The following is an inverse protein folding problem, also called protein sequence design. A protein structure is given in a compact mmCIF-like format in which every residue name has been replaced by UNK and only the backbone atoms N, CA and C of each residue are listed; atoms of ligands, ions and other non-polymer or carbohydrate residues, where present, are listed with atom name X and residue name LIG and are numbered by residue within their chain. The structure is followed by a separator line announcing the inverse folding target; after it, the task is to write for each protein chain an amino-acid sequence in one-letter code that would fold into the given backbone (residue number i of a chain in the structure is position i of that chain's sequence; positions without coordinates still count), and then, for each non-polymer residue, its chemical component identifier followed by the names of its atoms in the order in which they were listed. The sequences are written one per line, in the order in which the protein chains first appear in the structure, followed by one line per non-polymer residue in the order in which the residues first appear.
data_IF_944298509837
#
_entry.id   IF_944298509837
#
_cell.length_a   1.000
_cell.length_b   1.000
_cell.length_c   1.000
_cell.angle_alpha   90.00
_cell.angle_beta   90.00
_cell.angle_gamma   90.00
#
_symmetry.space_group_name_H-M   'P 1'
#
loop_
_entity.id
_entity.type
_entity.pdbx_description
1 polymer ?
#
# COMPACT_ATOMS: atom_id res chain seq x y z
N UNK A 1 13.90 28.23 4.94
CA UNK A 1 14.34 27.02 5.08
C UNK A 1 14.73 27.15 6.74
N UNK A 2 15.64 28.25 7.06
CA UNK A 2 16.87 28.53 7.94
C UNK A 2 16.04 27.53 8.71
N UNK A 3 14.80 28.25 9.62
CA UNK A 3 14.22 27.55 10.91
C UNK A 3 14.10 25.97 10.97
N UNK A 4 13.88 25.62 9.22
CA UNK A 4 13.81 23.96 9.35
C UNK A 4 15.23 23.82 9.74
N UNK A 5 15.82 23.51 9.17
CA UNK A 5 17.49 23.09 9.58
C UNK A 5 18.37 24.18 11.26
N UNK A 6 17.80 24.57 11.57
CA UNK A 6 18.08 24.71 12.68
C UNK A 6 17.24 24.26 13.56
N UNK A 7 16.24 23.74 13.07
CA UNK A 7 15.36 22.98 14.03
C UNK A 7 16.21 21.56 14.20
N UNK A 8 16.21 21.11 12.96
CA UNK A 8 17.04 19.26 13.01
C UNK A 8 18.49 19.28 13.83
N UNK A 9 19.17 20.54 13.86
CA UNK A 9 20.65 20.77 14.17
C UNK A 9 20.20 20.89 15.81
N UNK A 10 19.32 21.47 16.19
CA UNK A 10 19.06 21.75 18.01
C UNK A 10 18.46 20.51 18.38
N UNK A 11 17.69 20.01 17.82
CA UNK A 11 17.26 18.50 17.92
C UNK A 11 18.48 17.27 17.55
N UNK A 12 19.50 17.24 16.97
CA UNK A 12 19.91 16.56 16.78
C UNK A 12 19.46 15.70 15.76
N UNK A 13 18.39 15.58 14.79
CA UNK A 13 18.11 14.87 14.14
C UNK A 13 18.95 14.31 13.03
N UNK A 14 18.56 12.75 12.60
CA UNK A 14 19.25 12.93 11.83
C UNK A 14 18.46 12.11 10.71
N UNK A 15 18.52 12.22 9.29
CA UNK A 15 17.52 12.00 8.23
C UNK A 15 17.32 10.72 8.10
N UNK A 16 16.59 10.42 7.38
CA UNK A 16 16.42 8.63 7.37
C UNK A 16 16.83 8.39 5.58
N UNK A 17 17.68 7.76 5.06
CA UNK A 17 17.54 7.65 3.46
C UNK A 17 16.82 6.97 3.27
N UNK A 18 15.78 7.67 1.91
CA UNK A 18 14.74 7.03 1.20
C UNK A 18 15.55 6.15 0.44
N UNK A 19 14.64 4.70 0.29
CA UNK A 19 14.84 3.95 -0.91
C UNK A 19 14.09 3.84 -2.45
N UNK A 20 14.28 4.01 -2.76
CA UNK A 20 13.65 3.89 -4.00
C UNK A 20 13.51 5.59 -4.63
N UNK A 21 12.12 5.40 -5.37
CA UNK A 21 12.16 6.88 -6.39
C UNK A 21 12.54 7.56 -4.90
N UNK A 22 12.93 8.83 -5.71
CA UNK A 22 13.82 10.44 -4.85
C UNK A 22 12.85 11.30 -4.08
N UNK A 23 12.25 11.21 -4.86
CA UNK A 23 10.95 11.94 -5.12
C UNK A 23 9.50 12.41 -4.39
N UNK A 24 8.96 12.95 -3.06
CA UNK A 24 7.67 12.54 -2.72
C UNK A 24 6.28 13.40 -3.59
N UNK A 25 6.65 14.47 -4.13
CA UNK A 25 6.03 14.87 -4.70
C UNK A 25 6.28 14.98 -6.00
N UNK A 26 4.72 15.11 -7.25
CA UNK A 26 4.98 15.22 -8.42
C UNK A 26 3.69 15.74 -9.08
N UNK A 27 3.86 17.19 -9.86
CA UNK A 27 3.25 17.46 -10.34
C UNK A 27 3.58 17.87 -11.92
N UNK A 28 2.50 17.99 -12.46
CA UNK A 28 2.36 17.69 -14.32
C UNK A 28 1.99 16.99 -15.28
N UNK A 29 1.72 16.77 -16.24
CA UNK A 29 1.24 15.69 -17.03
C UNK A 29 2.62 14.61 -18.01
N UNK A 30 3.16 15.58 -18.53
CA UNK A 30 3.86 15.52 -20.19
C UNK A 30 5.46 16.25 -18.84
N UNK A 31 6.50 15.73 -19.61
CA UNK A 31 7.97 16.04 -19.50
C UNK A 31 8.12 17.22 -19.42
N UNK A 32 7.99 18.16 -20.20
CA UNK A 32 7.91 19.31 -20.14
C UNK A 32 7.63 20.55 -19.13
N UNK A 33 6.28 19.57 -18.39
CA UNK A 33 5.85 20.53 -17.33
C UNK A 33 6.14 19.67 -15.72
N UNK A 34 6.80 18.17 -16.05
CA UNK A 34 7.06 17.12 -15.05
C UNK A 34 8.02 18.47 -13.48
N UNK A 35 7.45 18.35 -12.82
CA UNK A 35 8.19 18.56 -11.25
C UNK A 35 8.37 17.99 -10.38
N UNK A 36 9.14 18.01 -9.95
CA UNK A 36 9.54 16.65 -9.16
C UNK A 36 10.38 17.07 -7.55
N UNK A 37 9.79 17.36 -6.78
CA UNK A 37 9.94 17.54 -5.14
C UNK A 37 10.17 16.47 -4.20
N UNK A 38 11.26 16.66 -3.30
CA UNK A 38 11.33 16.18 -2.01
C UNK A 38 10.52 16.66 -0.54
N UNK A 39 9.24 16.21 -0.74
CA UNK A 39 8.91 17.29 0.38
C UNK A 39 8.53 16.01 2.03
N UNK A 40 8.58 14.84 1.14
CA UNK A 40 8.11 13.65 2.72
C UNK A 40 9.05 13.36 3.06
N UNK A 41 9.91 13.43 4.52
CA UNK A 41 11.20 12.90 4.81
C UNK A 41 11.13 12.84 6.27
N UNK A 42 11.68 11.75 6.67
CA UNK A 42 11.60 11.20 8.19
C UNK A 42 13.21 11.59 8.74
N UNK A 43 13.17 12.18 10.02
CA UNK A 43 14.24 12.60 10.77
C UNK A 43 13.96 11.66 12.06
N UNK A 44 14.84 10.66 12.73
CA UNK A 44 15.11 10.39 13.78
C UNK A 44 16.22 10.43 14.94
N UNK A 45 16.18 10.51 15.90
CA UNK A 45 16.98 10.60 17.04
C UNK A 45 18.10 9.69 17.06
N UNK A 46 19.59 9.84 17.70
CA UNK A 46 20.44 8.79 17.41
C UNK A 46 20.19 7.47 18.41
N UNK A 47 19.48 7.66 19.65
CA UNK A 47 19.38 6.45 20.15
C UNK A 47 18.10 5.76 19.64
N UNK A 48 17.33 6.27 19.07
CA UNK A 48 16.19 5.68 17.43
C UNK A 48 16.93 4.63 17.18
N UNK A 49 17.71 4.91 15.84
CA UNK A 49 18.61 4.22 15.66
C UNK A 49 19.56 2.90 16.21
N UNK A 50 19.95 3.02 17.21
CA UNK A 50 20.20 2.28 18.04
C UNK A 50 19.10 0.88 18.36
N UNK A 51 18.00 1.82 18.44
CA UNK A 51 16.78 0.84 18.71
C UNK A 51 16.68 -0.05 17.63
N UNK A 52 16.45 0.67 16.14
CA UNK A 52 15.96 -0.09 15.41
C UNK A 52 17.38 -0.16 14.14
N UNK A 53 18.00 -1.19 14.29
CA UNK A 53 19.41 -0.77 13.31
C UNK A 53 19.05 -1.36 11.90
N UNK A 54 18.11 -2.24 11.86
CA UNK A 54 17.72 -2.90 10.21
C UNK A 54 16.36 -1.77 10.26
N UNK A 55 16.70 -0.29 10.13
CA UNK A 55 15.40 0.80 9.79
C UNK A 55 15.50 0.58 7.77
N UNK A 56 14.47 0.96 7.46
CA UNK A 56 14.24 1.34 5.93
C UNK A 56 13.16 2.24 5.69
N UNK A 57 13.77 2.98 4.66
CA UNK A 57 12.55 4.34 4.67
C UNK A 57 12.08 3.96 3.25
N UNK A 58 10.79 3.82 2.34
CA UNK A 58 10.66 2.96 1.07
C UNK A 58 9.57 4.43 0.53
N UNK A 59 9.87 4.74 -0.72
CA UNK A 59 9.16 5.43 -1.15
C UNK A 59 8.09 4.31 -1.78
N UNK A 60 6.87 4.87 -1.67
CA UNK A 60 5.54 3.68 -2.28
C UNK A 60 4.90 4.64 -3.60
N UNK A 61 4.83 4.04 -4.61
CA UNK A 61 4.35 4.23 -5.54
C UNK A 61 2.99 4.69 -5.62
N UNK A 62 2.54 6.10 -5.85
CA UNK A 62 1.06 6.23 -5.73
C UNK A 62 0.58 6.98 -7.14
N UNK A 63 -0.62 5.96 -7.47
CA UNK A 63 -1.38 6.60 -8.41
C UNK A 63 -2.81 7.83 -8.74
N UNK A 64 -3.12 8.19 -7.32
CA UNK A 64 -4.56 9.14 -7.32
C UNK A 64 -3.61 10.19 -6.54
N UNK A 65 -2.36 10.01 -6.15
CA UNK A 65 -1.91 11.39 -5.54
C UNK A 65 -0.80 11.73 -6.18
N UNK A 66 -0.36 13.42 -6.17
CA UNK A 66 0.25 14.05 -6.68
C UNK A 66 1.62 13.48 -5.07
N UNK A 67 1.51 13.32 -3.87
CA UNK A 67 1.89 12.59 -3.08
C UNK A 67 1.97 11.09 -3.26
N UNK A 68 3.29 10.91 -2.85
CA UNK A 68 3.79 9.32 -2.86
C UNK A 68 4.24 8.93 -1.12
N UNK A 69 3.59 7.97 -0.92
CA UNK A 69 3.37 7.59 0.44
C UNK A 69 5.05 7.03 0.87
N UNK A 70 5.70 7.41 2.15
CA UNK A 70 6.77 7.31 2.89
C UNK A 70 6.27 5.81 3.82
N UNK A 71 7.33 5.07 3.57
CA UNK A 71 7.16 3.71 4.23
C UNK A 71 8.11 3.53 5.78
N UNK A 72 8.42 3.80 6.64
CA UNK A 72 9.36 3.33 7.76
C UNK A 72 8.88 1.70 8.15
N UNK A 73 9.73 0.65 7.66
CA UNK A 73 9.69 -0.15 8.01
C UNK A 73 11.29 -0.37 8.89
N UNK A 74 10.76 -1.08 10.35
CA UNK A 74 11.23 -1.13 11.59
C UNK A 74 11.54 -3.08 11.48
N UNK A 75 12.67 -3.54 11.57
CA UNK A 75 12.57 -4.97 12.31
C UNK A 75 12.23 -4.98 13.74
N UNK A 76 10.55 -5.14 14.14
CA UNK A 76 10.71 -5.37 15.04
C UNK A 76 11.37 -7.00 15.83
N UNK A 77 11.55 -6.84 16.92
CA UNK A 77 11.52 -8.19 17.93
C UNK A 77 10.67 -9.32 18.09
N UNK A 78 9.70 -8.06 18.35
CA UNK A 78 7.74 -8.97 18.13
C UNK A 78 6.91 -8.49 16.96
N UNK A 79 7.03 -9.37 16.20
CA UNK A 79 5.76 -9.30 15.80
C UNK A 79 4.63 -9.37 16.13
N UNK A 80 3.71 -8.47 16.71
CA UNK A 80 2.51 -8.94 17.18
C UNK A 80 1.48 -8.92 16.53
N UNK A 81 1.53 -10.24 16.15
CA UNK A 81 0.27 -10.80 15.07
C UNK A 81 -1.05 -10.09 15.66
N UNK A 82 -1.02 -8.73 14.63
CA UNK A 82 -2.74 -8.24 15.07
C UNK A 82 -3.63 -9.29 14.49
N UNK A 83 -4.69 -9.86 15.52
CA UNK A 83 -5.56 -10.70 15.33
C UNK A 83 -6.56 -10.22 13.70
N UNK A 84 -6.22 -11.06 12.50
CA UNK A 84 -7.17 -10.14 11.54
C UNK A 84 -8.79 -10.43 11.98
N UNK A 85 -9.22 -9.07 11.64
CA UNK A 85 -10.43 -9.61 11.99
C UNK A 85 -10.93 -9.26 10.83
N UNK A 86 -12.24 -10.48 10.29
CA UNK A 86 -13.43 -10.13 9.31
C UNK A 86 -13.46 -8.96 8.75
N UNK A 87 -13.65 -8.36 7.81
CA UNK A 87 -13.88 -7.12 7.30
C UNK A 87 -14.76 -7.78 5.91
N UNK A 88 -15.93 -6.67 5.89
CA UNK A 88 -16.56 -7.37 4.82
C UNK A 88 -16.09 -5.72 3.62
N UNK A 89 -16.04 -6.43 2.46
CA UNK A 89 -16.25 -5.54 1.70
C UNK A 89 -17.50 -5.17 0.67
N UNK A 90 -17.60 -4.17 0.30
CA UNK A 90 -18.70 -3.68 -0.17
C UNK A 90 -18.44 -3.93 -2.19
N UNK A 91 -17.22 -4.51 -2.39
CA UNK A 91 -16.83 -4.60 -3.59
C UNK A 91 -17.65 -6.50 -4.13
N UNK A 92 -17.59 -7.00 -3.10
CA UNK A 92 -18.61 -8.16 -2.87
C UNK A 92 -19.82 -8.56 -3.22
N UNK A 93 -20.47 -7.16 -3.17
CA UNK A 93 -21.71 -7.15 -3.69
C UNK A 93 -21.94 -7.04 -5.47
N UNK A 94 -20.77 -6.61 -5.74
CA UNK A 94 -20.77 -6.50 -7.17
C UNK A 94 -20.68 -7.95 -8.03
N UNK A 95 -20.03 -8.77 -7.45
CA UNK A 95 -19.72 -10.13 -7.96
C UNK A 95 -21.23 -10.91 -7.63
N UNK A 96 -21.25 -11.48 -8.90
CA UNK A 96 -22.54 -11.91 -9.16
C UNK A 96 -22.23 -13.18 -8.46
N UNK A 97 -21.37 -14.00 -7.94
CA UNK A 97 -21.38 -15.17 -7.66
C UNK A 97 -21.56 -14.92 -5.65
N UNK A 98 -21.19 -13.81 -5.33
CA UNK A 98 -20.87 -13.35 -4.11
C UNK A 98 -22.57 -14.16 -3.22
N UNK A 99 -23.47 -13.88 -3.79
CA UNK A 99 -25.18 -14.29 -3.33
C UNK A 99 -25.00 -15.84 -3.13
N UNK A 100 -24.60 -16.56 -4.10
CA UNK A 100 -24.52 -17.99 -3.88
C UNK A 100 -23.43 -18.15 -2.93
N UNK A 101 -22.28 -17.83 -2.95
CA UNK A 101 -21.57 -18.24 -1.63
C UNK A 101 -22.13 -17.81 -0.49
N UNK A 102 -22.59 -16.75 -0.13
CA UNK A 102 -23.32 -16.33 1.17
C UNK A 102 -24.28 -17.51 1.74
N UNK A 103 -25.09 -17.66 0.86
CA UNK A 103 -26.30 -18.80 0.32
C UNK A 103 -25.85 -20.35 0.96
N UNK A 104 -24.87 -20.42 0.51
CA UNK A 104 -24.07 -22.02 0.68
C UNK A 104 -23.57 -21.82 1.97
N UNK A 105 -22.77 -20.77 1.99
CA UNK A 105 -22.05 -20.66 3.68
C UNK A 105 -23.25 -20.87 4.57
N UNK A 106 -24.24 -20.26 4.77
CA UNK A 106 -25.32 -20.55 5.62
C UNK A 106 -26.00 -21.21 6.04
N UNK A 107 -26.14 -22.22 4.96
CA UNK A 107 -27.15 -23.23 4.95
C UNK A 107 -26.24 -24.94 4.93
N UNK A 108 -25.39 -24.67 4.87
CA UNK A 108 -23.81 -25.37 5.55
C UNK A 108 -24.84 -26.55 6.97
N UNK A 109 -24.84 -25.87 7.96
CA UNK A 109 -25.40 -26.52 9.14
C UNK A 109 -26.61 -25.57 9.61
N UNK A 110 -27.60 -26.63 9.61
CA UNK A 110 -28.83 -25.80 9.97
C UNK A 110 -29.44 -25.85 11.67
N UNK A 111 -28.38 -26.71 12.55
CA UNK A 111 -28.73 -26.78 13.75
C UNK A 111 -27.57 -25.70 14.89
N UNK A 112 -27.46 -24.76 14.15
CA UNK A 112 -25.91 -24.47 14.82
C UNK A 112 -26.90 -22.72 14.75
N UNK A 113 -26.60 -22.05 16.39
CA UNK A 113 -26.55 -20.97 16.20
C UNK A 113 -26.14 -19.48 15.55
N UNK A 114 -26.68 -18.42 15.67
CA UNK A 114 -26.87 -17.18 14.24
C UNK A 114 -25.28 -17.04 14.37
N UNK A 115 -24.32 -17.00 15.52
CA UNK A 115 -23.42 -16.19 15.95
C UNK A 115 -22.09 -17.21 15.21
N UNK A 116 -22.40 -18.53 15.22
CA UNK A 116 -21.73 -19.98 14.38
C UNK A 116 -21.52 -19.96 13.17
N UNK A 117 -22.93 -19.17 12.55
CA UNK A 117 -23.13 -18.52 11.16
C UNK A 117 -22.29 -17.92 10.88
N UNK A 118 -22.62 -17.07 11.19
CA UNK A 118 -21.59 -15.70 10.80
C UNK A 118 -20.06 -15.93 11.18
N UNK A 119 -19.98 -16.80 12.10
CA UNK A 119 -18.36 -16.79 11.50
C UNK A 119 -18.17 -18.28 10.89
N UNK A 120 -18.81 -19.18 10.22
CA UNK A 120 -18.74 -19.56 9.37
C UNK A 120 -18.45 -19.21 8.22
N UNK A 121 -19.66 -18.49 7.59
CA UNK A 121 -19.89 -17.58 6.48
C UNK A 121 -18.96 -16.67 6.40
N UNK A 122 -17.87 -15.98 8.00
CA UNK A 122 -16.73 -15.32 7.07
C UNK A 122 -15.73 -15.76 6.69
N UNK A 123 -15.57 -16.99 7.47
CA UNK A 123 -14.31 -18.13 6.60
C UNK A 123 -14.25 -18.12 5.33
N UNK A 124 -15.38 -18.43 4.95
CA UNK A 124 -15.97 -19.00 3.79
C UNK A 124 -15.74 -17.54 2.36
N UNK A 125 -16.15 -16.82 3.07
CA UNK A 125 -15.76 -15.48 2.38
C UNK A 125 -14.58 -14.90 2.48
N UNK A 126 -13.77 -15.20 3.50
CA UNK A 126 -12.37 -15.02 3.43
C UNK A 126 -11.65 -15.81 2.49
N UNK A 127 -11.68 -17.52 2.64
CA UNK A 127 -11.37 -18.15 1.30
C UNK A 127 -11.95 -18.14 -0.21
N UNK A 128 -13.24 -17.64 -0.05
CA UNK A 128 -13.29 -17.21 -1.53
C UNK A 128 -12.87 -15.71 -2.18
N UNK A 129 -12.92 -15.01 -1.51
CA UNK A 129 -11.82 -13.57 -1.58
C UNK A 129 -10.50 -13.99 -1.96
N UNK A 130 -9.81 -14.83 -1.01
CA UNK A 130 -8.49 -15.15 -1.66
C UNK A 130 -8.36 -16.04 -2.60
N UNK A 131 -9.24 -16.41 -3.41
CA UNK A 131 -9.44 -17.38 -4.65
C UNK A 131 -9.59 -16.31 -5.26
N UNK A 132 -9.80 -15.09 -5.69
CA UNK A 132 -10.12 -14.10 -6.49
C UNK A 132 -9.17 -13.25 -6.42
N UNK A 133 -8.36 -12.96 -5.45
CA UNK A 133 -7.29 -11.62 -5.24
C UNK A 133 -6.02 -12.06 -5.75
N UNK A 134 -5.87 -13.33 -6.00
CA UNK A 134 -4.84 -13.92 -6.44
C UNK A 134 -3.81 -13.06 -8.02
N UNK A 135 -5.05 -12.48 -8.49
CA UNK A 135 -4.91 -11.98 -10.12
C UNK A 135 -3.82 -10.99 -9.81
N UNK A 136 -5.11 -9.65 -9.31
CA UNK A 136 -5.08 -8.56 -9.34
C UNK A 136 -3.76 -8.19 -8.27
N UNK A 137 -3.55 -8.78 -7.00
CA UNK A 137 -2.30 -8.52 -5.72
C UNK A 137 -1.10 -8.44 -6.43
N UNK A 138 -1.23 -9.49 -7.42
CA UNK A 138 0.27 -9.86 -8.76
C UNK A 138 0.61 -8.76 -9.60
N UNK A 139 -0.90 -8.36 -10.04
CA UNK A 139 -0.75 -7.33 -11.28
C UNK A 139 -0.40 -6.13 -10.91
N UNK A 140 -0.68 -5.27 -9.63
CA UNK A 140 -0.51 -4.71 -9.26
C UNK A 140 1.44 -4.39 -8.30
N UNK A 141 1.31 -5.53 -7.80
CA UNK A 141 2.57 -5.59 -7.58
C UNK A 141 3.98 -5.87 -8.53
N UNK A 142 3.13 -6.40 -9.60
CA UNK A 142 4.37 -6.30 -11.00
C UNK A 142 3.83 -4.60 -11.58
N UNK A 143 3.32 -4.20 -11.53
CA UNK A 143 3.15 -2.60 -12.23
C UNK A 143 3.90 -1.65 -11.02
N UNK A 144 3.52 -2.07 -9.44
CA UNK A 144 4.56 -1.06 -8.79
C UNK A 144 5.89 -1.37 -9.11
N UNK A 145 6.89 -2.06 -9.10
CA UNK A 145 8.16 -2.55 -9.63
C UNK A 145 8.44 -1.70 -10.96
N UNK A 146 7.54 -2.05 -12.01
CA UNK A 146 7.81 -1.65 -13.39
C UNK A 146 7.83 -0.14 -12.91
N UNK A 147 6.78 0.76 -12.42
CA UNK A 147 7.33 2.10 -11.97
C UNK A 147 8.10 2.61 -11.02
N UNK A 148 8.57 1.98 -10.32
CA UNK A 148 9.95 2.11 -9.49
C UNK A 148 10.67 1.65 -10.36
N UNK A 149 11.32 0.86 -11.59
CA UNK A 149 12.07 0.53 -12.21
C UNK A 149 12.55 1.49 -13.15
N UNK A 150 11.04 2.05 -13.52
CA UNK A 150 11.29 3.19 -15.19
C UNK A 150 11.85 4.83 -14.51
N UNK A 151 11.26 4.83 -12.78
CA UNK A 151 11.96 5.96 -12.16
C UNK A 151 13.75 6.12 -12.07
N UNK A 152 13.72 4.90 -11.75
CA UNK A 152 15.41 4.53 -10.91
C UNK A 152 16.00 4.94 -12.17
N UNK A 153 15.69 3.72 -13.50
CA UNK A 153 16.14 4.20 -14.66
C UNK A 153 16.30 5.75 -15.43
N UNK A 154 15.65 6.51 -14.94
CA UNK A 154 14.86 8.09 -15.92
C UNK A 154 14.75 7.77 -16.75
N UNK A 155 13.74 6.80 -17.48
CA UNK A 155 13.12 6.19 -18.76
C UNK A 155 11.58 7.50 -18.62
N UNK A 156 11.84 7.37 -20.17
CA UNK A 156 10.06 8.49 -20.69
C UNK A 156 9.23 8.90 -20.20
N UNK A 157 9.02 9.93 -19.45
CA UNK A 157 7.95 9.89 -18.63
C UNK A 157 6.00 9.75 -18.75
N UNK A 158 6.31 9.99 -20.37
CA UNK A 158 4.97 8.91 -21.16
C UNK A 158 4.77 7.42 -20.65
N UNK A 159 5.76 6.77 -20.35
CA UNK A 159 6.03 5.53 -19.97
C UNK A 159 5.34 5.63 -18.48
N UNK A 160 5.90 6.29 -17.93
CA UNK A 160 5.75 6.06 -16.07
C UNK A 160 3.70 6.64 -16.24
N UNK A 161 3.65 7.60 -16.46
CA UNK A 161 2.20 7.88 -16.41
C UNK A 161 1.33 6.92 -17.52
N UNK A 162 1.35 6.41 -18.51
CA UNK A 162 0.74 5.09 -19.02
C UNK A 162 1.01 3.86 -17.65
N UNK A 163 1.74 3.59 -17.02
CA UNK A 163 1.89 2.81 -15.89
C UNK A 163 1.44 3.20 -14.87
N UNK A 164 1.53 4.32 -14.44
CA UNK A 164 0.71 4.91 -13.10
C UNK A 164 -1.09 4.55 -13.94
N UNK A 165 -0.93 5.12 -14.87
CA UNK A 165 -3.53 5.27 -15.09
C UNK A 165 -3.31 3.58 -14.84
N UNK A 166 -2.57 2.97 -15.91
CA UNK A 166 -3.04 1.00 -15.64
C UNK A 166 -3.18 0.29 -14.61
N UNK A 167 -2.00 1.15 -13.31
CA UNK A 167 -2.39 1.10 -11.69
C UNK A 167 -3.51 1.28 -11.06
N UNK A 168 -3.98 2.08 -11.59
CA UNK A 168 -5.15 2.87 -11.18
C UNK A 168 -6.23 2.15 -11.86
N UNK A 169 -6.61 1.74 -12.89
CA UNK A 169 -7.46 0.95 -13.34
C UNK A 169 -7.47 -0.37 -12.50
N UNK A 170 -6.40 -1.00 -12.25
CA UNK A 170 -6.49 -2.09 -11.71
C UNK A 170 -7.01 -1.78 -10.23
N UNK A 171 -6.72 -0.93 -9.59
CA UNK A 171 -6.89 -0.49 -8.07
C UNK A 171 -8.24 0.34 -7.88
N UNK A 172 -8.82 0.60 -8.54
CA UNK A 172 -10.12 0.58 -9.26
C UNK A 172 -11.15 -0.59 -9.50
N UNK A 173 -10.61 -1.56 -9.75
CA UNK A 173 -10.94 -2.61 -9.62
C UNK A 173 -10.79 -3.57 -8.43
N UNK A 174 -9.91 -3.32 -8.20
CA UNK A 174 -9.94 -3.81 -6.23
C UNK A 174 -10.73 -3.99 -5.73
N UNK A 175 -10.87 -2.03 -5.83
CA UNK A 175 -12.30 -1.68 -5.20
C UNK A 175 -14.08 -1.53 -5.66
N UNK A 176 -13.33 -2.24 -6.56
CA UNK A 176 -15.21 -2.84 -7.57
C UNK A 176 -15.30 -4.34 -6.98
#
# INVERSE_FOLDING_TARGET
MEGFRSCIVDCQLIEVPLVGFGFTWEWGRDSDSLVLERLDRAFVAADWLNSFPCHKLFNLVSSYSDHSSIKLFVSAVFLVKRAHRFKFENTWLLNNDFLEVVSCAWSQDRNVGVLAKICACSATLTDWQNSQDHNFTYQIAILKKRIDVAHQAKVDDVLIVRLKSELSALLAQEVI
#
